data_IF_973555196173
#
_entry.id   IF_973555196173
#
_cell.length_a   1.000
_cell.length_b   1.000
_cell.length_c   1.000
_cell.angle_alpha   90.00
_cell.angle_beta   90.00
_cell.angle_gamma   90.00
#
_symmetry.space_group_name_H-M   'P 1'
#
loop_
_entity.id
_entity.type
_entity.pdbx_description
1 polymer ?
#
# COMPACT_ATOMS: atom_id res chain seq x y z
N UNK A 1 7.49 3.80 4.10
CA UNK A 1 6.79 3.51 5.06
C UNK A 1 6.57 2.04 4.21
N UNK A 2 6.81 1.03 4.43
CA UNK A 2 6.22 -0.21 3.80
C UNK A 2 4.98 -0.52 4.39
N UNK A 3 4.97 -0.44 5.69
CA UNK A 3 3.56 -1.13 6.41
C UNK A 3 2.55 -0.20 7.13
N UNK A 4 1.64 -0.05 7.50
CA UNK A 4 0.78 0.47 8.75
C UNK A 4 1.44 -0.19 9.56
N UNK A 5 1.42 0.52 10.68
CA UNK A 5 2.18 -0.58 11.98
C UNK A 5 0.69 -1.05 12.70
N UNK A 6 0.03 -0.65 13.13
CA UNK A 6 -1.53 -0.83 13.66
C UNK A 6 -2.36 -1.99 13.06
N UNK A 7 -3.02 -2.86 14.22
CA UNK A 7 -4.06 -4.15 12.86
C UNK A 7 -4.20 -3.52 12.29
N UNK A 8 -4.59 -3.64 10.91
CA UNK A 8 -5.70 -3.24 9.68
C UNK A 8 -5.72 -4.28 8.33
N UNK A 9 -6.86 -3.89 7.83
CA UNK A 9 -6.53 -5.00 6.76
C UNK A 9 -5.76 -4.36 5.49
N UNK A 10 -4.83 -5.34 4.64
CA UNK A 10 -4.23 -4.93 3.60
C UNK A 10 -4.54 -5.37 2.39
N UNK A 11 -4.60 -5.22 1.24
CA UNK A 11 -4.55 -5.34 -0.46
C UNK A 11 -6.27 -5.27 -0.54
N UNK A 12 -7.05 -4.66 0.03
CA UNK A 12 -8.20 -4.51 -0.03
C UNK A 12 -9.08 -5.63 0.41
N UNK A 13 -8.58 -5.92 1.43
CA UNK A 13 -9.69 -7.18 2.24
C UNK A 13 -10.61 -6.51 2.68
N UNK A 14 -12.20 -7.42 2.39
CA UNK A 14 -13.37 -6.59 3.10
C UNK A 14 -13.32 -7.38 4.52
N UNK A 15 -14.38 -6.86 5.15
CA UNK A 15 -14.57 -7.81 6.65
C UNK A 15 -13.69 -6.92 7.98
N UNK A 16 -13.62 -5.66 7.81
CA UNK A 16 -12.52 -4.99 9.11
C UNK A 16 -13.17 -5.81 10.19
N UNK A 17 -12.15 -6.09 11.13
CA UNK A 17 -12.64 -6.30 12.47
C UNK A 17 -11.51 -6.14 13.63
N UNK A 18 -11.83 -4.24 14.36
CA UNK A 18 -10.90 -3.88 15.09
C UNK A 18 -10.90 -4.69 16.31
N UNK A 19 -9.54 -4.77 16.39
CA UNK A 19 -8.65 -5.31 17.65
C UNK A 19 -7.96 -4.28 18.02
N UNK A 20 -8.21 -3.98 19.49
CA UNK A 20 -7.34 -3.29 20.48
C UNK A 20 -5.98 -2.96 20.49
N UNK A 21 -5.00 -2.65 20.57
CA UNK A 21 -3.79 -3.17 20.16
C UNK A 21 -3.02 -2.24 21.68
N UNK A 22 -2.32 -2.88 22.27
CA UNK A 22 -1.46 -2.51 23.66
C UNK A 22 -0.95 -1.20 23.87
N UNK A 23 0.16 -1.73 22.38
CA UNK A 23 1.00 -0.26 22.01
C UNK A 23 1.47 -0.35 20.06
N UNK A 24 1.28 0.67 19.65
CA UNK A 24 1.82 1.13 17.99
C UNK A 24 3.14 2.25 18.06
N UNK A 25 3.60 2.39 17.22
CA UNK A 25 4.39 4.10 17.32
C UNK A 25 3.06 4.37 16.26
N UNK A 26 2.84 6.01 17.36
CA UNK A 26 1.27 6.79 16.66
C UNK A 26 2.46 7.70 15.55
N UNK A 27 1.25 8.20 14.66
CA UNK A 27 1.71 9.37 13.69
C UNK A 27 2.92 9.76 13.98
N UNK A 28 2.26 11.08 14.92
CA UNK A 28 3.36 12.31 15.18
C UNK A 28 4.75 11.28 16.01
N UNK A 29 4.96 10.27 16.40
CA UNK A 29 5.99 9.53 16.85
C UNK A 29 6.97 9.38 15.52
N UNK A 30 6.39 9.28 14.51
CA UNK A 30 7.20 8.11 13.10
C UNK A 30 7.15 9.57 12.49
N UNK A 31 6.96 10.79 12.44
CA UNK A 31 7.01 11.83 11.10
C UNK A 31 7.92 12.41 12.27
N UNK A 32 8.25 12.21 13.38
CA UNK A 32 8.79 13.38 13.95
C UNK A 32 10.38 12.24 13.78
N UNK A 33 10.06 11.22 14.19
CA UNK A 33 11.60 10.77 13.71
C UNK A 33 12.42 10.30 12.59
N UNK A 34 11.48 10.58 11.02
CA UNK A 34 11.90 10.92 9.87
C UNK A 34 11.87 12.40 9.43
N UNK A 35 11.56 13.44 10.70
CA UNK A 35 12.14 14.43 9.88
C UNK A 35 13.55 14.84 10.22
N UNK A 36 14.04 13.85 11.44
CA UNK A 36 15.75 14.24 11.73
C UNK A 36 16.31 13.89 10.46
N UNK A 37 15.71 12.71 9.32
CA UNK A 37 16.44 12.20 8.57
C UNK A 37 16.43 13.12 7.14
N UNK A 38 15.29 13.29 6.96
CA UNK A 38 15.31 15.08 5.96
C UNK A 38 15.95 16.29 6.15
N UNK A 39 16.12 16.66 7.35
CA UNK A 39 16.69 17.36 8.20
C UNK A 39 18.15 17.31 7.64
N UNK A 40 18.78 15.96 7.89
CA UNK A 40 20.14 15.63 7.55
C UNK A 40 20.42 15.52 6.15
N UNK A 41 19.55 15.76 5.60
CA UNK A 41 19.56 15.57 3.84
C UNK A 41 19.73 13.96 3.41
N UNK A 42 19.71 12.63 4.65
CA UNK A 42 19.12 11.49 3.84
C UNK A 42 18.01 10.81 3.14
N UNK A 43 17.20 11.94 3.66
CA UNK A 43 15.83 11.76 2.45
C UNK A 43 15.59 12.89 2.49
N UNK A 44 14.45 13.22 1.00
CA UNK A 44 13.60 14.43 0.72
C UNK A 44 12.45 13.92 0.85
N UNK A 45 11.45 13.41 0.60
CA UNK A 45 10.22 13.12 1.01
C UNK A 45 9.58 11.67 1.95
N UNK A 46 8.90 11.49 2.25
CA UNK A 46 8.33 10.46 2.53
C UNK A 46 7.46 9.61 1.71
N UNK A 47 6.95 8.55 1.95
CA UNK A 47 5.96 8.12 1.18
C UNK A 47 5.11 6.97 2.42
N UNK A 48 3.85 6.32 1.90
CA UNK A 48 4.06 5.61 2.81
C UNK A 48 3.06 4.34 1.32
N UNK A 49 2.89 2.72 2.49
CA UNK A 49 2.29 1.83 1.18
C UNK A 49 1.71 1.17 2.30
N UNK A 50 0.57 0.45 1.27
CA UNK A 50 -0.42 -0.29 2.36
C UNK A 50 -1.65 0.68 3.43
N UNK A 51 -1.44 1.83 2.88
CA UNK A 51 -1.88 2.04 3.63
C UNK A 51 -3.47 2.45 4.00
N UNK A 52 -4.04 2.32 4.65
CA UNK A 52 -5.72 2.89 4.38
C UNK A 52 -6.35 4.33 4.73
N UNK A 53 -7.30 4.46 4.17
CA UNK A 53 -7.52 6.11 3.75
C UNK A 53 -7.98 6.78 5.08
N UNK A 54 -8.11 5.82 6.59
CA UNK A 54 -8.03 7.05 8.00
C UNK A 54 -6.32 6.36 8.02
N UNK A 55 -5.69 6.39 7.76
CA UNK A 55 -4.15 6.24 8.44
C UNK A 55 -3.13 7.22 7.53
N UNK A 56 -3.50 7.43 6.02
CA UNK A 56 -3.05 8.51 5.47
C UNK A 56 -3.44 10.08 5.78
N UNK A 57 -4.92 9.76 5.75
CA UNK A 57 -5.45 11.21 6.69
C UNK A 57 -4.88 11.50 7.70
N UNK A 58 -4.92 10.83 8.57
CA UNK A 58 -4.06 10.79 9.99
C UNK A 58 -3.07 11.40 10.18
N UNK A 59 -1.87 11.27 9.02
CA UNK A 59 -0.73 11.02 8.73
C UNK A 59 -0.70 12.64 8.27
N UNK A 60 -1.79 13.37 7.19
CA UNK A 60 -1.87 14.19 6.87
C UNK A 60 -1.99 15.73 7.95
N UNK A 61 -3.10 14.80 8.57
CA UNK A 61 -3.66 15.96 9.52
C UNK A 61 -2.96 16.58 10.68
N UNK A 62 -1.96 15.58 11.24
CA UNK A 62 -0.99 15.73 12.39
C UNK A 62 0.10 16.42 11.70
N UNK A 63 0.94 16.21 9.99
CA UNK A 63 1.78 16.73 9.59
C UNK A 63 1.56 18.02 9.77
N UNK A 64 0.30 18.34 9.46
CA UNK A 64 -0.34 19.52 9.16
C UNK A 64 -0.64 20.65 10.66
N UNK A 65 -1.10 19.78 11.51
CA UNK A 65 -0.96 20.89 13.08
C UNK A 65 0.42 20.37 13.41
N UNK A 66 0.98 20.18 13.23
CA UNK A 66 2.41 19.82 14.48
C UNK A 66 3.50 20.35 13.13
N UNK A 67 3.45 21.09 12.52
CA UNK A 67 3.90 20.96 11.05
C UNK A 67 5.82 20.35 10.70
N UNK A 68 5.30 19.22 10.98
CA UNK A 68 6.19 18.14 10.41
C UNK A 68 5.70 17.78 9.00
N UNK A 69 7.23 16.97 8.45
CA UNK A 69 7.07 16.74 7.11
C UNK A 69 5.83 15.99 6.38
N UNK A 70 5.21 16.16 5.34
CA UNK A 70 4.05 15.93 4.96
C UNK A 70 4.28 14.44 3.91
N UNK A 71 3.30 13.54 4.01
CA UNK A 71 2.84 12.67 2.76
C UNK A 71 2.86 13.04 1.36
N UNK A 72 4.40 12.55 1.02
CA UNK A 72 4.18 12.82 -0.65
C UNK A 72 3.76 11.90 -1.90
N UNK A 73 3.26 10.31 -0.95
CA UNK A 73 3.11 9.20 -1.84
C UNK A 73 2.46 8.42 -0.95
N UNK A 74 1.29 7.51 -1.65
CA UNK A 74 1.07 6.80 -1.26
C UNK A 74 1.32 5.30 -2.20
N UNK A 75 2.05 4.40 -1.89
CA UNK A 75 1.94 2.69 -2.91
C UNK A 75 0.88 2.02 -2.23
N UNK A 76 -0.23 1.73 -3.47
CA UNK A 76 -1.18 0.96 -3.23
C UNK A 76 -1.04 -0.20 -3.87
N UNK A 77 -1.72 -1.36 -3.91
CA UNK A 77 -2.21 -1.96 -5.19
C UNK A 77 -3.16 -1.20 -6.18
N UNK A 78 -2.87 -1.23 -7.28
CA UNK A 78 -3.73 -0.70 -8.42
C UNK A 78 -3.57 -1.18 -9.77
N UNK A 79 -4.59 -1.74 -10.20
CA UNK A 79 -4.74 -2.27 -11.53
C UNK A 79 -6.13 -2.56 -12.08
N UNK A 80 -6.61 -2.65 -13.03
CA UNK A 80 -7.52 -3.17 -13.38
C UNK A 80 -8.56 -4.09 -12.99
N UNK A 81 -8.10 -5.04 -12.38
CA UNK A 81 -8.66 -6.26 -11.12
C UNK A 81 -8.80 -5.61 -9.66
N UNK A 82 -8.06 -5.39 -9.39
CA UNK A 82 -7.92 -4.32 -8.04
C UNK A 82 -7.90 -2.66 -7.94
N UNK A 83 -9.26 -2.36 -7.71
CA UNK A 83 -9.73 -0.95 -7.71
C UNK A 83 -10.41 -0.28 -6.48
N UNK A 84 -9.57 -1.29 -5.21
CA UNK A 84 -9.54 -0.81 -4.04
C UNK A 84 -9.96 0.93 -3.70
N UNK A 85 -8.50 0.88 -4.32
CA UNK A 85 -7.64 2.59 -4.23
C UNK A 85 -8.86 3.55 -4.45
N UNK A 86 -9.73 3.40 -5.38
CA UNK A 86 -10.66 4.23 -6.30
C UNK A 86 -12.12 4.18 -5.06
N UNK A 87 -12.16 3.60 -3.95
CA UNK A 87 -13.22 3.35 -2.73
C UNK A 87 -13.04 4.85 -2.07
N UNK A 88 -12.05 4.98 -2.15
CA UNK A 88 -11.62 6.12 -0.74
C UNK A 88 -10.61 6.95 -0.33
N UNK A 89 -9.28 6.14 -1.41
CA UNK A 89 -7.93 6.80 -1.45
C UNK A 89 -7.76 7.50 -2.51
N UNK A 90 -8.27 7.62 -3.45
CA UNK A 90 -8.05 8.34 -4.81
C UNK A 90 -8.78 9.83 -4.43
N UNK A 91 -9.93 9.97 -3.99
CA UNK A 91 -10.17 11.52 -3.91
C UNK A 91 -8.64 12.05 -2.61
N UNK A 92 -8.95 11.55 -1.58
CA UNK A 92 -8.28 11.87 -0.73
C UNK A 92 -6.63 12.23 -1.52
N UNK A 93 -6.28 10.99 -2.23
CA UNK A 93 -4.88 11.64 -3.33
C UNK A 93 -4.70 12.92 -4.00
N UNK A 94 -6.08 13.30 -4.37
CA UNK A 94 -6.00 13.94 -5.09
C UNK A 94 -6.06 15.67 -4.79
N UNK A 95 -7.17 15.46 -3.55
CA UNK A 95 -7.37 16.81 -2.72
C UNK A 95 -5.80 16.79 -1.84
N UNK A 96 -5.57 15.96 -1.50
CA UNK A 96 -4.30 16.06 -0.74
C UNK A 96 -2.78 16.38 -1.43
N UNK A 97 -3.19 16.30 -2.72
CA UNK A 97 -1.87 16.14 -3.46
C UNK A 97 -0.31 14.85 -3.05
N UNK A 98 -1.30 13.87 -2.68
CA UNK A 98 -0.37 12.78 -2.43
C UNK A 98 -0.26 11.83 -3.13
N UNK A 99 0.40 11.91 -4.16
CA UNK A 99 0.54 10.64 -5.44
C UNK A 99 0.35 9.56 -5.23
N UNK A 100 -0.35 8.60 -6.09
CA UNK A 100 0.15 6.96 -6.01
C UNK A 100 0.93 6.60 -6.79
N UNK A 101 1.29 5.55 -6.30
CA UNK A 101 2.67 4.84 -6.76
C UNK A 101 1.66 3.32 -7.08
N UNK A 102 1.48 3.08 -7.77
CA UNK A 102 0.37 1.62 -8.11
C UNK A 102 1.35 0.59 -8.14
N UNK A 103 1.37 -0.42 -7.46
CA UNK A 103 2.17 -1.74 -7.33
C UNK A 103 1.40 -2.42 -8.49
N UNK A 104 2.02 -3.73 -8.73
CA UNK A 104 0.67 -4.58 -9.70
C UNK A 104 0.21 -4.03 -10.45
N UNK A 105 1.03 -3.66 -11.50
CA UNK A 105 -0.42 -2.46 -12.72
C UNK A 105 -1.01 -3.72 -13.66
N UNK A 106 -0.21 -4.78 -13.68
CA UNK A 106 -0.39 -6.03 -14.42
C UNK A 106 -1.09 -7.28 -13.85
N UNK A 107 -1.28 -7.14 -12.70
CA UNK A 107 -1.91 -8.18 -11.94
C UNK A 107 -1.05 -9.39 -11.74
N UNK A 108 0.39 -9.33 -11.80
CA UNK A 108 1.07 -10.28 -11.63
C UNK A 108 1.34 -10.92 -13.43
N UNK A 109 1.31 -10.38 -14.14
CA UNK A 109 1.00 -10.65 -15.60
C UNK A 109 -0.34 -11.05 -16.04
N UNK A 110 -1.02 -10.94 -15.69
CA UNK A 110 -2.53 -11.63 -15.61
C UNK A 110 -2.71 -10.82 -16.89
N UNK A 111 -3.02 -8.90 -16.50
CA UNK A 111 -3.30 -8.20 -17.83
C UNK A 111 -2.44 -8.17 -19.25
N UNK A 112 -1.48 -8.46 -19.17
CA UNK A 112 -0.15 -8.98 -20.57
C UNK A 112 -1.04 -9.71 -21.27
N UNK A 113 -2.08 -10.64 -20.94
CA UNK A 113 -2.23 -11.83 -21.51
C UNK A 113 -1.86 -13.10 -22.42
N UNK A 114 -0.62 -12.90 -21.11
CA UNK A 114 0.17 -13.64 -21.39
C UNK A 114 -0.30 -15.65 -20.77
N UNK A 115 -1.18 -15.28 -19.97
CA UNK A 115 -1.71 -16.62 -19.55
C UNK A 115 -3.57 -16.99 -19.83
N UNK A 116 -3.55 -16.01 -20.80
CA UNK A 116 -5.16 -16.39 -22.21
C UNK A 116 -4.65 -18.70 -22.47
N UNK A 117 -6.04 -19.12 -22.28
CA UNK A 117 -6.04 -20.31 -22.66
C UNK A 117 -5.65 -21.15 -21.95
N UNK A 118 -5.48 -20.67 -20.39
CA UNK A 118 -4.63 -21.99 -19.45
C UNK A 118 -2.97 -21.45 -19.95
N UNK A 119 -2.81 -21.19 -20.91
CA UNK A 119 -1.29 -21.01 -20.77
C UNK A 119 -0.21 -20.58 -19.59
N UNK A 120 0.66 -21.23 -18.65
CA UNK A 120 1.54 -20.64 -17.85
C UNK A 120 2.85 -20.60 -18.65
N UNK A 121 3.49 -19.53 -18.70
CA UNK A 121 4.60 -19.51 -19.96
C UNK A 121 6.25 -19.92 -19.14
N UNK A 122 7.22 -20.63 -18.99
CA UNK A 122 7.93 -20.70 -18.16
C UNK A 122 8.78 -19.53 -17.86
N UNK A 123 9.13 -19.64 -16.18
CA UNK A 123 9.66 -18.63 -16.11
C UNK A 123 9.04 -17.31 -16.21
N UNK A 124 7.91 -17.72 -16.20
CA UNK A 124 6.68 -16.55 -15.75
C UNK A 124 6.30 -16.12 -14.08
N UNK A 125 5.65 -14.76 -13.92
CA UNK A 125 6.14 -14.65 -12.17
C UNK A 125 4.44 -15.73 -11.80
N UNK A 126 3.81 -16.78 -12.27
CA UNK A 126 2.69 -17.44 -11.68
C UNK A 126 3.62 -18.60 -11.66
N UNK A 127 4.48 -19.17 -12.83
CA UNK A 127 5.14 -20.12 -12.95
C UNK A 127 6.08 -20.40 -12.09
N UNK A 128 6.51 -18.72 -11.43
CA UNK A 128 7.81 -18.79 -10.21
C UNK A 128 6.89 -19.28 -9.18
N UNK A 129 5.83 -18.51 -8.74
CA UNK A 129 4.30 -18.96 -7.61
C UNK A 129 3.89 -20.14 -7.40
N UNK A 130 3.82 -21.02 -8.51
CA UNK A 130 3.51 -22.45 -8.39
C UNK A 130 4.63 -23.30 -8.30
N UNK A 131 6.11 -22.55 -8.63
CA UNK A 131 6.79 -24.19 -8.81
C UNK A 131 7.64 -23.26 -7.03
N UNK A 132 8.01 -22.42 -6.73
CA UNK A 132 8.68 -21.88 -5.62
C UNK A 132 8.15 -20.96 -4.52
N UNK A 133 6.63 -20.91 -4.53
CA UNK A 133 6.23 -20.39 -3.45
C UNK A 133 5.00 -20.88 -2.92
N UNK A 134 4.49 -22.12 -2.46
CA UNK A 134 3.41 -22.49 -1.38
C UNK A 134 2.82 -21.67 -0.43
N UNK A 135 2.46 -20.21 -0.28
CA UNK A 135 1.78 -19.13 0.40
C UNK A 135 1.47 -18.04 -0.43
N UNK A 136 1.31 -18.33 -1.65
CA UNK A 136 0.98 -17.06 -2.49
C UNK A 136 -0.54 -17.34 -3.10
N UNK A 137 -1.08 -18.62 -2.99
CA UNK A 137 -1.98 -19.24 -3.36
C UNK A 137 -2.89 -18.63 -2.61
N UNK A 138 -3.10 -18.51 -1.40
CA UNK A 138 -4.09 -17.99 -0.29
C UNK A 138 -4.09 -16.20 -0.52
N UNK A 139 -3.76 -15.80 -1.55
CA UNK A 139 -3.52 -14.56 -1.36
C UNK A 139 -4.03 -13.84 -2.88
N UNK A 140 -4.07 -14.58 -3.75
CA UNK A 140 -4.24 -14.21 -5.42
C UNK A 140 -5.42 -15.60 -5.65
N UNK A 141 -5.49 -16.28 -5.49
CA UNK A 141 -6.68 -17.08 -6.05
C UNK A 141 -8.10 -16.98 -5.17
N UNK A 142 -8.12 -16.90 -4.14
CA UNK A 142 -9.61 -16.98 -3.69
C UNK A 142 -9.82 -15.22 -3.30
N UNK A 143 -9.67 -14.07 -4.53
CA UNK A 143 -10.15 -13.32 -5.04
C UNK A 143 -10.97 -13.05 -6.43
N UNK A 144 -10.46 -14.37 -6.92
CA UNK A 144 -11.45 -14.69 -8.21
C UNK A 144 -12.58 -15.55 -7.84
#
# INVERSE_FOLDING_TARGET
LHWPERKTNFFGRLNYKHKEEDSWNDFEKVLTALEKFIKQGKIRCIGLSNETPWGLTKFLEISKIKNLPRIASIQNPYNLLNRTHEVGLAEISVREKSGLLAYSPLASGYLSGKYRNGQMPKNSRMDYFLNFGQDIEHLMLKKL
#
